data_IF_317173840784
#
_entry.id   IF_317173840784
#
_cell.length_a   1.000
_cell.length_b   1.000
_cell.length_c   1.000
_cell.angle_alpha   90.00
_cell.angle_beta   90.00
_cell.angle_gamma   90.00
#
_symmetry.space_group_name_H-M   'P 1'
#
loop_
_entity.id
_entity.type
_entity.pdbx_description
1 polymer ?
#
# COMPACT_ATOMS: atom_id res chain seq x y z
N UNK A 1 8.82 19.61 -31.80
CA UNK A 1 7.34 19.05 -31.56
C UNK A 1 6.89 18.13 -30.12
N UNK A 2 6.99 18.72 -29.38
CA UNK A 2 6.68 17.27 -28.40
C UNK A 2 5.50 17.00 -28.51
N UNK A 3 5.69 15.52 -29.13
CA UNK A 3 3.87 15.17 -28.78
C UNK A 3 3.10 15.72 -27.48
N UNK A 4 2.35 15.61 -27.32
CA UNK A 4 1.51 15.37 -26.16
C UNK A 4 1.21 13.84 -26.01
N UNK A 5 0.90 13.24 -24.87
CA UNK A 5 0.80 12.24 -24.40
C UNK A 5 -1.00 11.95 -24.85
N UNK A 6 -1.27 11.27 -26.15
CA UNK A 6 -2.65 10.48 -25.88
C UNK A 6 -3.01 10.37 -24.75
N UNK A 7 -4.32 10.87 -24.28
CA UNK A 7 -5.38 10.27 -22.87
C UNK A 7 -5.38 8.90 -23.39
N UNK A 8 -5.05 8.35 -22.63
CA UNK A 8 -4.87 6.77 -22.59
C UNK A 8 -6.39 6.39 -21.87
N UNK A 9 -7.04 5.32 -23.01
CA UNK A 9 -8.46 5.35 -23.08
C UNK A 9 -8.65 4.05 -22.16
N UNK A 10 -8.60 4.55 -20.44
CA UNK A 10 -9.34 3.78 -19.45
C UNK A 10 -10.61 3.12 -19.55
N UNK A 11 -11.64 3.00 -20.83
CA UNK A 11 -12.84 2.19 -20.78
C UNK A 11 -12.54 0.38 -20.91
N UNK A 12 -11.35 0.39 -21.64
CA UNK A 12 -11.19 -1.36 -21.64
C UNK A 12 -10.79 -1.50 -20.19
N UNK A 13 -10.22 -0.71 -19.17
CA UNK A 13 -9.98 -1.40 -17.32
C UNK A 13 -11.70 -1.01 -16.87
N UNK A 14 -12.35 -0.05 -16.93
CA UNK A 14 -13.46 -0.12 -16.62
C UNK A 14 -14.01 -1.48 -16.41
N UNK A 15 -14.11 -1.65 -17.64
CA UNK A 15 -14.86 -2.99 -18.21
C UNK A 15 -14.73 -3.94 -17.23
N UNK A 16 -13.12 -4.45 -17.00
CA UNK A 16 -12.18 -5.47 -16.47
C UNK A 16 -12.52 -5.73 -14.83
N UNK A 17 -12.86 -4.01 -14.58
CA UNK A 17 -13.17 -3.83 -12.66
C UNK A 17 -14.47 -4.11 -13.16
N UNK A 18 -15.47 -4.04 -13.91
CA UNK A 18 -16.87 -4.39 -13.54
C UNK A 18 -17.12 -5.56 -13.46
N UNK A 19 -16.14 -6.55 -15.22
CA UNK A 19 -16.19 -7.88 -14.52
C UNK A 19 -15.88 -8.85 -13.74
N UNK A 20 -14.65 -7.91 -12.57
CA UNK A 20 -13.83 -8.36 -11.92
C UNK A 20 -15.01 -8.84 -10.14
N UNK A 21 -15.72 -7.41 -10.49
CA UNK A 21 -16.48 -6.86 -9.48
C UNK A 21 -18.02 -7.37 -9.64
N UNK A 22 -18.42 -7.91 -10.76
CA UNK A 22 -20.28 -8.61 -10.49
C UNK A 22 -20.25 -9.74 -10.30
N UNK A 23 -18.75 -10.53 -10.09
CA UNK A 23 -19.13 -11.71 -9.69
C UNK A 23 -18.89 -12.10 -8.15
N UNK A 24 -18.71 -10.66 -7.30
CA UNK A 24 -18.63 -10.85 -5.92
C UNK A 24 -19.64 -10.49 -4.98
N UNK A 25 -20.51 -10.93 -4.79
CA UNK A 25 -21.47 -11.13 -3.81
C UNK A 25 -21.27 -11.52 -2.11
N UNK A 26 -20.75 -10.38 -1.28
CA UNK A 26 -20.39 -10.37 0.20
C UNK A 26 -19.23 -10.74 0.69
N UNK A 27 -17.99 -10.38 -0.33
CA UNK A 27 -16.68 -10.97 -0.57
C UNK A 27 -16.15 -9.82 -0.04
N UNK A 28 -15.60 -9.94 0.91
CA UNK A 28 -14.74 -8.78 1.44
C UNK A 28 -13.11 -9.07 0.68
N UNK A 29 -12.51 -7.87 0.95
CA UNK A 29 -10.76 -7.52 0.90
C UNK A 29 -10.85 -5.97 0.11
N UNK A 30 -10.07 -6.41 -1.08
CA UNK A 30 -8.98 -5.50 -1.75
C UNK A 30 -8.91 -5.59 -3.26
N UNK A 31 -9.19 -4.51 -3.72
CA UNK A 31 -8.76 -4.75 -5.44
C UNK A 31 -7.24 -4.33 -5.47
N UNK A 32 -6.99 -5.60 -6.43
CA UNK A 32 -5.03 -5.03 -6.63
C UNK A 32 -5.30 -4.85 -7.98
N UNK A 33 -4.45 -3.94 -8.08
CA UNK A 33 -4.01 -3.19 -9.46
C UNK A 33 -2.80 -3.47 -9.66
N UNK A 34 -2.25 -4.50 -10.98
CA UNK A 34 -0.99 -4.60 -11.22
C UNK A 34 -0.16 -3.68 -12.10
N UNK A 35 0.94 -3.42 -11.43
CA UNK A 35 1.74 -2.27 -12.44
C UNK A 35 3.14 -2.78 -12.45
N UNK A 36 3.54 -3.98 -11.59
CA UNK A 36 4.95 -4.92 -12.42
C UNK A 36 4.11 -5.53 -13.34
N UNK A 37 5.51 -5.49 -14.42
CA UNK A 37 5.74 -7.11 -15.84
C UNK A 37 6.47 -7.19 -15.36
N UNK A 38 7.20 -8.12 -15.37
CA UNK A 38 8.15 -9.01 -15.74
C UNK A 38 8.62 -8.80 -17.31
N UNK A 39 9.83 -9.09 -18.07
CA UNK A 39 9.63 -9.62 -19.14
C UNK A 39 10.05 -11.32 -19.61
N UNK A 40 10.41 -11.73 -18.83
CA UNK A 40 10.48 -13.37 -18.22
C UNK A 40 9.48 -13.92 -17.63
N UNK A 41 9.06 -14.54 -17.74
CA UNK A 41 8.58 -15.49 -16.56
C UNK A 41 7.19 -15.15 -15.77
N UNK A 42 7.03 -14.11 -16.66
CA UNK A 42 5.94 -13.01 -15.86
C UNK A 42 4.42 -13.62 -15.21
N UNK A 43 4.18 -14.66 -16.18
CA UNK A 43 2.11 -15.21 -15.72
C UNK A 43 3.11 -16.26 -14.13
N UNK A 44 4.18 -16.77 -14.31
CA UNK A 44 4.57 -17.41 -13.35
C UNK A 44 4.75 -16.93 -12.30
N UNK A 45 5.35 -15.64 -12.31
CA UNK A 45 5.89 -15.29 -11.24
C UNK A 45 4.82 -14.26 -10.44
N UNK A 46 3.57 -13.60 -11.24
CA UNK A 46 2.68 -13.62 -10.86
C UNK A 46 1.86 -14.06 -10.38
N UNK A 47 1.76 -15.44 -10.67
CA UNK A 47 0.88 -16.34 -9.91
C UNK A 47 1.10 -16.85 -8.30
N UNK A 48 2.96 -17.01 -8.37
CA UNK A 48 2.80 -17.07 -7.15
C UNK A 48 3.31 -16.07 -6.68
N UNK A 49 3.32 -14.89 -6.58
CA UNK A 49 3.08 -13.68 -5.84
C UNK A 49 2.00 -13.58 -5.70
N UNK A 50 0.74 -13.24 -6.00
CA UNK A 50 -0.56 -13.32 -5.94
C UNK A 50 -1.47 -14.33 -4.99
N UNK A 51 -1.08 -15.81 -5.24
CA UNK A 51 -1.35 -16.95 -4.53
C UNK A 51 -0.51 -17.07 -2.54
N UNK A 52 0.93 -16.11 -3.14
CA UNK A 52 1.38 -15.88 -1.86
C UNK A 52 0.84 -14.08 -1.10
N UNK A 53 0.46 -13.62 -1.56
CA UNK A 53 -0.66 -12.98 -1.09
C UNK A 53 -1.70 -13.06 -0.53
N UNK A 54 -2.30 -14.40 -1.30
CA UNK A 54 -3.73 -14.47 -0.54
C UNK A 54 -3.46 -15.12 0.75
N UNK A 55 -2.47 -16.24 0.72
CA UNK A 55 -1.96 -17.33 1.78
C UNK A 55 -1.74 -16.42 2.94
N UNK A 56 -1.16 -15.08 3.02
CA UNK A 56 -0.80 -14.76 3.79
C UNK A 56 -1.35 -13.48 4.36
N UNK A 57 -2.52 -12.85 3.54
CA UNK A 57 -3.70 -12.04 4.10
C UNK A 57 -5.10 -13.11 4.05
N UNK A 58 -5.26 -14.10 4.36
CA UNK A 58 -6.07 -14.94 4.74
C UNK A 58 -6.28 -15.03 6.00
N UNK A 59 -7.62 -14.59 7.18
CA UNK A 59 -7.37 -14.84 8.43
C UNK A 59 -6.88 -15.98 8.91
N UNK A 60 -6.51 -16.24 9.90
CA UNK A 60 -6.23 -18.09 10.23
C UNK A 60 -6.92 -18.14 11.16
N UNK A 61 -8.03 -17.40 12.12
CA UNK A 61 -8.88 -17.71 12.53
C UNK A 61 -10.92 -17.49 12.83
N UNK A 62 -11.27 -18.90 12.85
CA UNK A 62 -12.69 -19.25 12.12
C UNK A 62 -13.45 -17.85 13.20
N UNK A 63 -12.92 -17.58 14.42
CA UNK A 63 -13.28 -16.57 15.14
C UNK A 63 -13.60 -15.30 14.43
N UNK A 64 -12.66 -14.80 13.63
CA UNK A 64 -12.78 -13.45 12.89
C UNK A 64 -13.84 -13.14 12.23
N UNK A 65 -14.14 -11.40 12.97
CA UNK A 65 -15.78 -11.45 12.12
C UNK A 65 -15.80 -11.25 10.85
N UNK A 66 -14.28 -11.59 10.24
CA UNK A 66 -14.34 -11.71 8.65
C UNK A 66 -13.88 -13.21 8.10
N UNK A 67 -14.42 -13.98 7.57
CA UNK A 67 -14.57 -15.22 7.07
C UNK A 67 -13.98 -15.86 5.96
N UNK A 68 -12.59 -16.38 5.73
CA UNK A 68 -11.76 -16.60 5.15
C UNK A 68 -11.79 -17.04 3.86
N UNK A 69 -12.81 -17.78 3.79
CA UNK A 69 -14.01 -18.36 2.81
C UNK A 69 -14.15 -17.06 1.58
N UNK A 70 -14.62 -15.81 2.32
CA UNK A 70 -15.61 -14.67 1.83
C UNK A 70 -14.17 -13.89 1.45
N UNK A 71 -12.79 -14.13 1.59
CA UNK A 71 -11.55 -13.50 1.20
C UNK A 71 -11.71 -13.31 -0.37
N UNK A 72 -11.58 -11.82 -0.94
CA UNK A 72 -11.52 -11.75 -2.69
C UNK A 72 -10.29 -10.58 -2.77
N UNK A 73 -9.92 -10.98 -4.22
CA UNK A 73 -8.50 -10.27 -4.10
C UNK A 73 -8.85 -9.32 -5.82
N UNK A 74 -9.95 -9.12 -6.29
CA UNK A 74 -10.19 -9.03 -7.81
C UNK A 74 -9.22 -8.02 -8.52
N UNK A 75 -8.35 -8.72 -9.43
CA UNK A 75 -7.05 -8.37 -10.02
C UNK A 75 -7.83 -6.87 -11.33
N UNK A 76 -6.74 -6.53 -11.29
CA UNK A 76 -6.94 -4.97 -12.42
C UNK A 76 -5.43 -5.56 -12.97
N UNK A 77 -5.69 -5.97 -14.28
CA UNK A 77 -4.52 -6.43 -14.98
C UNK A 77 -4.63 -5.75 -16.69
N UNK A 78 -3.62 -4.57 -17.05
CA UNK A 78 -3.83 -4.57 -18.36
C UNK A 78 -2.32 -3.85 -18.50
N UNK A 79 -1.14 -4.43 -19.42
CA UNK A 79 0.82 -4.31 -19.29
C UNK A 79 0.71 -2.95 -20.51
N UNK A 80 -0.57 -2.56 -21.53
CA UNK A 80 0.06 -1.54 -22.52
C UNK A 80 -0.23 -0.51 -21.14
N UNK A 81 -1.77 -0.09 -20.39
CA UNK A 81 -2.19 1.05 -19.63
C UNK A 81 -1.74 0.82 -18.42
N UNK A 82 -0.66 -0.21 -17.54
CA UNK A 82 -0.35 0.15 -16.27
C UNK A 82 0.69 -0.44 -15.95
N UNK A 83 1.60 -0.96 -17.19
CA UNK A 83 3.06 -0.79 -16.56
C UNK A 83 3.99 0.33 -16.09
N UNK A 84 4.83 -0.02 -15.44
CA UNK A 84 5.03 1.46 -14.25
C UNK A 84 4.16 2.91 -14.01
N UNK A 85 2.45 2.47 -14.02
CA UNK A 85 1.90 3.29 -13.18
C UNK A 85 2.20 3.53 -11.94
N UNK A 86 2.37 5.10 -11.98
CA UNK A 86 2.60 5.94 -10.49
C UNK A 86 1.57 5.46 -9.63
N UNK A 87 1.23 5.70 -8.13
CA UNK A 87 -0.23 5.71 -7.67
C UNK A 87 -0.52 6.85 -7.91
N UNK A 88 -0.60 8.08 -8.59
CA UNK A 88 -1.44 9.57 -8.61
C UNK A 88 -2.10 8.57 -9.86
N UNK A 89 -1.29 7.84 -10.92
CA UNK A 89 -2.41 7.75 -11.88
C UNK A 89 -3.30 6.55 -12.13
N UNK A 90 -2.87 5.70 -11.07
CA UNK A 90 -3.41 4.57 -10.44
C UNK A 90 -4.97 4.70 -9.48
N UNK A 91 -4.57 5.69 -8.38
CA UNK A 91 -5.70 6.61 -7.30
C UNK A 91 -7.13 7.39 -8.93
N UNK A 92 -6.51 7.65 -9.52
CA UNK A 92 -7.45 8.16 -10.49
C UNK A 92 -7.98 7.34 -11.26
N UNK A 93 -7.28 6.35 -12.09
CA UNK A 93 -7.96 5.90 -12.76
C UNK A 93 -9.15 4.70 -12.07
N UNK A 94 -8.80 4.49 -10.85
CA UNK A 94 -9.40 3.70 -9.49
C UNK A 94 -10.41 4.65 -9.05
N UNK A 95 -10.79 5.42 -8.46
CA UNK A 95 -11.88 6.33 -8.52
C UNK A 95 -12.72 6.63 -10.15
N UNK A 96 -12.56 6.66 -11.32
CA UNK A 96 -13.11 6.72 -12.29
C UNK A 96 -13.55 5.45 -12.36
N UNK A 97 -13.02 4.27 -11.90
CA UNK A 97 -14.10 2.57 -12.20
C UNK A 97 -14.45 2.77 -11.39
N UNK A 98 -14.38 3.24 -10.20
CA UNK A 98 -15.37 3.09 -9.15
C UNK A 98 -17.14 3.98 -9.57
N UNK A 99 -16.94 5.18 -10.06
CA UNK A 99 -17.52 5.87 -10.55
C UNK A 99 -18.50 5.32 -11.49
N UNK A 100 -17.71 5.06 -12.17
CA UNK A 100 -18.61 4.46 -14.01
C UNK A 100 -19.27 2.97 -13.16
N UNK A 101 -18.87 2.31 -12.12
CA UNK A 101 -19.62 1.54 -11.97
C UNK A 101 -20.89 1.40 -11.11
N UNK A 102 -20.82 2.74 -10.17
CA UNK A 102 -21.79 3.08 -9.33
C UNK A 102 -22.65 3.69 -10.10
N UNK A 103 -22.40 4.81 -10.74
CA UNK A 103 -23.02 5.55 -11.80
C UNK A 103 -23.89 4.62 -12.98
N UNK A 104 -23.64 3.56 -13.12
CA UNK A 104 -24.42 2.70 -14.15
C UNK A 104 -25.53 2.10 -12.95
N UNK A 105 -24.98 1.46 -12.44
CA UNK A 105 -26.59 0.50 -11.53
C UNK A 105 -27.70 1.18 -10.95
N UNK A 106 -26.98 2.68 -11.14
CA UNK A 106 -28.48 3.88 -10.70
C UNK A 106 -29.15 4.05 -11.69
N UNK A 107 -28.82 3.94 -13.15
CA UNK A 107 -29.70 4.23 -14.54
C UNK A 107 -30.67 3.13 -14.46
N UNK A 108 -30.64 1.69 -14.43
CA UNK A 108 -31.64 0.76 -14.02
C UNK A 108 -32.93 1.05 -13.24
N UNK A 109 -34.04 0.97 -14.16
CA UNK A 109 -35.23 1.52 -13.78
C UNK A 109 -35.16 0.78 -11.86
N UNK A 110 -35.14 0.56 -11.16
CA UNK A 110 -35.30 0.43 -9.72
C UNK A 110 -35.39 1.04 -8.83
N UNK A 111 -36.33 1.72 -7.68
CA UNK A 111 -36.33 2.16 -6.41
C UNK A 111 -35.86 1.57 -5.36
N UNK A 112 -34.47 0.50 -5.60
CA UNK A 112 -34.03 -0.32 -4.20
C UNK A 112 -32.57 0.58 -4.84
N UNK A 113 -32.14 1.06 -3.72
CA UNK A 113 -30.55 1.40 -3.32
C UNK A 113 -29.73 0.35 -3.34
N UNK A 114 -29.41 -0.38 -5.01
CA UNK A 114 -28.37 -0.95 -4.85
C UNK A 114 -27.10 -0.60 -4.49
N UNK A 115 -26.95 -1.65 -3.05
CA UNK A 115 -25.83 -1.16 -1.91
C UNK A 115 -24.51 -2.21 -2.59
N UNK A 116 -23.49 -1.52 -3.10
CA UNK A 116 -22.12 -2.17 -3.24
C UNK A 116 -22.55 -3.62 -3.06
N UNK A 117 -22.49 -4.52 -3.75
CA UNK A 117 -22.89 -6.12 -3.72
C UNK A 117 -21.85 -6.77 -3.22
N UNK A 118 -20.61 -6.20 -2.81
CA UNK A 118 -19.74 -6.53 -2.16
C UNK A 118 -19.42 -5.88 -1.21
N UNK A 119 -18.64 -6.33 0.31
CA UNK A 119 -17.85 -5.57 0.83
C UNK A 119 -16.20 -5.10 0.75
N UNK A 120 -15.64 -5.98 -0.93
CA UNK A 120 -14.50 -5.05 -1.34
C UNK A 120 -14.05 -3.80 -1.21
N UNK A 121 -13.73 -3.10 -0.75
CA UNK A 121 -12.85 -1.66 0.07
C UNK A 121 -12.77 -1.08 -1.04
N UNK A 122 -13.62 0.45 -1.54
CA UNK A 122 -13.36 1.04 -2.47
C UNK A 122 -12.72 2.07 -2.05
N UNK A 123 -12.60 2.83 -0.82
CA UNK A 123 -11.83 4.05 -0.01
C UNK A 123 -10.30 3.42 -0.28
N UNK A 124 -9.71 2.72 -0.27
CA UNK A 124 -8.35 1.93 -1.21
C UNK A 124 -8.55 0.69 -1.95
N UNK A 125 -7.14 0.75 -2.58
CA UNK A 125 -6.70 -0.42 -3.37
C UNK A 125 -5.32 -1.14 -3.21
N UNK A 126 -4.73 -2.05 -3.48
CA UNK A 126 -3.77 -2.45 -3.24
C UNK A 126 -2.84 -2.15 -4.87
N UNK A 127 -1.70 -1.59 -4.76
CA UNK A 127 -0.70 -1.72 -5.78
C UNK A 127 0.67 -2.92 -6.09
N UNK A 128 0.60 -3.29 -6.51
CA UNK A 128 1.62 -4.51 -7.12
C UNK A 128 2.73 -3.91 -8.15
N UNK A 129 3.44 -3.35 -7.51
CA UNK A 129 5.19 -2.34 -7.91
C UNK A 129 6.00 -3.63 -8.34
N UNK A 130 7.16 -3.39 -8.85
CA UNK A 130 8.03 -4.34 -8.81
C UNK A 130 8.96 -4.48 -7.19
N UNK A 131 8.82 -3.65 -6.28
CA UNK A 131 9.43 -3.53 -4.97
C UNK A 131 8.40 -4.66 -4.27
N UNK A 132 7.08 -4.45 -4.71
CA UNK A 132 5.59 -5.58 -3.73
C UNK A 132 6.19 -6.54 -4.69
N UNK A 133 6.50 -6.62 -5.83
CA UNK A 133 6.07 -7.99 -6.45
C UNK A 133 7.62 -9.01 -5.62
N UNK A 134 8.86 -8.12 -5.82
CA UNK A 134 9.80 -8.85 -5.47
C UNK A 134 9.68 -9.50 -3.74
N UNK A 135 9.13 -8.27 -2.69
CA UNK A 135 8.76 -8.59 -1.45
C UNK A 135 7.76 -10.09 -1.29
N UNK A 136 7.17 -10.11 -2.36
CA UNK A 136 6.01 -11.38 -2.23
C UNK A 136 7.19 -12.37 -2.92
N UNK A 137 8.22 -12.55 -3.85
CA UNK A 137 8.87 -13.12 -4.26
C UNK A 137 9.64 -14.18 -3.23
N UNK A 138 10.11 -13.09 -2.64
CA UNK A 138 11.22 -13.72 -1.71
C UNK A 138 10.58 -14.00 -0.13
N UNK A 139 9.80 -13.56 -0.29
CA UNK A 139 8.73 -13.84 1.35
C UNK A 139 8.71 -15.56 1.49
N UNK A 140 9.44 -16.27 2.65
CA UNK A 140 9.02 -17.95 2.50
C UNK A 140 7.32 -18.04 2.50
N UNK A 141 7.62 -19.54 2.23
CA UNK A 141 5.88 -19.95 2.22
C UNK A 141 5.32 -19.94 3.22
N UNK A 142 3.94 -19.44 3.26
CA UNK A 142 2.80 -19.38 4.57
C UNK A 142 3.10 -20.51 5.30
N UNK A 143 3.24 -20.93 6.43
CA UNK A 143 3.08 -21.79 7.20
C UNK A 143 1.84 -21.34 8.29
N UNK A 144 0.92 -22.08 8.40
CA UNK A 144 -0.40 -21.62 9.38
C UNK A 144 0.41 -22.15 11.18
N UNK A 145 0.55 -21.02 11.90
CA UNK A 145 0.59 -21.24 13.37
C UNK A 145 2.33 -20.72 13.54
N UNK A 146 3.01 -20.68 12.25
CA UNK A 146 4.63 -20.40 12.83
C UNK A 146 4.54 -18.88 13.03
N UNK A 147 5.33 -18.57 14.32
CA UNK A 147 5.69 -17.47 14.87
C UNK A 147 6.41 -16.84 13.30
N UNK A 148 5.95 -15.64 13.15
CA UNK A 148 6.26 -14.99 11.97
C UNK A 148 7.55 -14.52 12.36
N UNK A 149 8.34 -14.42 11.36
CA UNK A 149 10.05 -13.75 11.20
C UNK A 149 9.32 -12.40 10.25
N UNK A 150 9.25 -11.10 10.81
CA UNK A 150 8.53 -9.81 10.60
C UNK A 150 9.67 -9.15 9.53
N UNK A 151 11.09 -9.44 9.70
CA UNK A 151 12.03 -9.13 8.85
C UNK A 151 11.98 -9.94 7.12
N UNK A 152 11.06 -11.18 7.12
CA UNK A 152 11.02 -11.78 5.75
C UNK A 152 9.87 -11.85 5.09
N UNK A 153 9.09 -11.28 5.93
CA UNK A 153 7.44 -10.84 5.48
C UNK A 153 7.14 -10.23 4.32
N UNK A 154 6.32 -10.33 3.74
CA UNK A 154 5.79 -9.88 2.88
C UNK A 154 5.21 -8.94 3.05
N UNK A 155 5.12 -7.65 2.24
CA UNK A 155 4.45 -6.34 2.55
C UNK A 155 3.70 -5.96 1.16
N UNK A 156 2.61 -5.62 0.94
CA UNK A 156 2.30 -4.58 -0.31
C UNK A 156 2.32 -3.22 0.25
N UNK A 157 1.95 -2.37 -1.10
CA UNK A 157 1.33 -1.09 -0.91
C UNK A 157 -0.16 -0.79 -0.93
N UNK A 158 -0.72 -0.23 -0.05
CA UNK A 158 -2.18 0.24 -0.15
C UNK A 158 -1.97 1.44 -0.12
N UNK A 159 -3.26 2.28 -1.48
CA UNK A 159 -3.24 3.50 -2.01
C UNK A 159 -4.62 3.95 -1.51
N UNK A 160 -4.71 5.35 -1.13
CA UNK A 160 -5.78 5.86 -0.84
C UNK A 160 -6.20 6.52 -1.94
N UNK A 161 -7.77 6.24 -2.30
CA UNK A 161 -8.49 6.58 -3.27
C UNK A 161 -8.63 8.23 -3.11
N UNK A 162 -8.49 8.53 -1.70
CA UNK A 162 -8.11 10.14 -1.48
C UNK A 162 -7.17 10.76 -1.55
N UNK A 163 -7.06 11.91 -2.91
CA UNK A 163 -5.97 12.41 -3.11
C UNK A 163 -4.94 13.01 -2.02
N UNK A 164 -4.16 13.04 -1.53
CA UNK A 164 -3.04 13.35 -0.30
C UNK A 164 -3.08 15.06 -0.87
N UNK A 165 -3.52 16.11 -1.70
CA UNK A 165 -3.56 17.22 -1.31
C UNK A 165 -4.58 18.05 -1.24
N UNK A 166 -5.77 17.02 -1.06
CA UNK A 166 -6.99 17.54 -0.13
C UNK A 166 -6.54 17.26 0.97
N UNK A 167 -5.99 16.35 2.08
CA UNK A 167 -5.70 16.07 3.31
C UNK A 167 -5.14 17.33 3.61
N UNK A 168 -5.68 17.59 5.11
CA UNK A 168 -4.86 19.21 5.96
C UNK A 168 -3.91 18.78 6.42
N UNK A 169 -2.99 19.08 6.22
CA UNK A 169 -1.51 19.20 6.64
C UNK A 169 -1.82 19.49 8.31
N UNK A 170 -1.36 18.20 8.94
CA UNK A 170 -1.20 18.31 10.78
C UNK A 170 -0.24 18.10 11.36
N UNK A 171 0.94 18.38 10.53
CA UNK A 171 2.39 18.57 11.03
C UNK A 171 3.14 17.47 11.10
N UNK A 172 4.46 17.16 10.41
CA UNK A 172 5.43 16.31 9.66
C UNK A 172 5.04 16.69 8.43
N UNK A 173 5.78 15.45 7.85
CA UNK A 173 5.76 15.51 6.38
C UNK A 173 4.20 15.36 5.74
N UNK A 174 3.87 15.76 4.62
CA UNK A 174 2.47 15.86 3.94
C UNK A 174 2.10 13.70 3.77
N UNK A 175 0.93 14.17 4.08
CA UNK A 175 0.41 12.85 3.66
C UNK A 175 0.52 12.39 2.54
N UNK A 176 1.17 10.74 2.04
CA UNK A 176 1.51 10.55 0.99
C UNK A 176 0.25 9.71 -0.40
N UNK A 177 -0.89 9.53 0.19
CA UNK A 177 -1.93 8.55 -0.41
C UNK A 177 -1.35 7.73 -0.49
N UNK A 178 -0.78 6.87 0.11
CA UNK A 178 -0.56 5.57 0.61
C UNK A 178 0.56 5.07 2.13
N UNK A 179 0.23 3.37 2.37
CA UNK A 179 0.88 3.40 3.35
C UNK A 179 1.12 1.71 2.84
N UNK A 180 2.71 1.31 3.22
CA UNK A 180 2.83 0.03 3.03
C UNK A 180 2.02 -1.31 4.23
N UNK A 181 2.04 -2.20 4.28
CA UNK A 181 1.33 -3.00 5.11
C UNK A 181 1.85 -4.41 5.45
N UNK A 182 2.17 -5.06 6.23
CA UNK A 182 2.31 -6.30 5.79
C UNK A 182 1.13 -7.25 5.87
N UNK A 183 1.58 -8.26 4.40
CA UNK A 183 0.11 -8.93 3.93
C UNK A 183 -0.56 -9.37 4.98
N UNK A 184 0.03 -10.27 6.36
CA UNK A 184 -0.40 -10.70 7.18
C UNK A 184 -1.90 -10.16 7.97
N UNK A 185 -1.58 -8.71 8.35
CA UNK A 185 -2.62 -7.46 8.87
C UNK A 185 -3.50 -7.22 7.46
N UNK A 186 -3.87 -7.52 6.50
CA UNK A 186 -4.81 -7.23 5.24
C UNK A 186 -6.27 -7.04 5.82
N UNK A 187 -6.60 -8.38 6.65
CA UNK A 187 -7.80 -8.20 7.66
C UNK A 187 -8.13 -7.37 8.70
N UNK A 188 -7.26 -7.05 9.25
CA UNK A 188 -7.21 -6.25 10.23
C UNK A 188 -7.13 -4.82 9.82
N UNK A 189 -6.44 -4.34 8.47
CA UNK A 189 -6.21 -3.37 8.04
C UNK A 189 -8.13 -2.93 7.31
N UNK A 190 -8.70 -3.79 6.64
CA UNK A 190 -9.63 -3.89 6.19
C UNK A 190 -10.68 -3.53 7.94
N UNK A 191 -10.46 -3.83 9.18
CA UNK A 191 -11.52 -3.46 10.08
C UNK A 191 -11.29 -2.37 10.42
N UNK A 192 -9.73 -2.03 10.64
CA UNK A 192 -9.29 -0.92 11.05
C UNK A 192 -10.25 0.46 10.07
N UNK A 193 -10.50 0.23 8.88
CA UNK A 193 -10.74 1.05 7.64
C UNK A 193 -11.99 1.22 7.97
N UNK A 194 -12.78 0.62 8.53
CA UNK A 194 -14.08 1.04 8.87
C UNK A 194 -14.50 1.80 9.68
N UNK A 195 -13.85 2.36 10.65
CA UNK A 195 -13.86 3.33 11.90
C UNK A 195 -12.55 4.65 11.67
N UNK A 196 -11.76 4.34 10.50
CA UNK A 196 -10.33 5.19 10.44
C UNK A 196 -10.12 5.32 8.95
N UNK A 197 -10.04 6.52 7.94
CA UNK A 197 -9.28 6.58 7.35
C UNK A 197 -7.74 6.40 7.40
N UNK A 198 -7.41 6.12 5.58
CA UNK A 198 -5.68 5.46 5.73
C UNK A 198 -5.08 6.52 6.29
N UNK A 199 -5.37 7.80 5.90
CA UNK A 199 -4.28 8.72 6.64
C UNK A 199 -4.67 8.62 8.31
N UNK A 200 -5.14 8.41 8.74
CA UNK A 200 -5.18 8.08 10.39
C UNK A 200 -4.49 6.99 10.88
N UNK A 201 -4.48 6.27 9.49
CA UNK A 201 -3.69 4.64 9.91
C UNK A 201 -2.26 4.58 9.63
N UNK A 202 -1.88 5.96 9.30
CA UNK A 202 -0.59 6.06 8.40
C UNK A 202 -0.16 7.16 9.48
N UNK A 203 1.28 6.35 10.15
CA UNK A 203 2.23 6.82 10.84
C UNK A 203 2.76 8.03 10.21
N UNK A 204 2.36 9.56 11.10
CA UNK A 204 3.00 10.44 10.43
C UNK A 204 4.59 10.65 10.50
N UNK A 205 4.90 10.82 9.01
CA UNK A 205 6.48 11.12 8.68
C UNK A 205 7.38 12.26 9.55
N UNK A 206 8.43 11.92 10.16
CA UNK A 206 9.46 12.77 10.78
C UNK A 206 10.22 13.48 10.28
N UNK A 207 10.55 13.32 8.48
CA UNK A 207 11.19 13.37 7.35
C UNK A 207 10.84 13.14 5.99
N UNK A 208 11.39 13.77 5.27
CA UNK A 208 10.77 13.60 3.93
C UNK A 208 12.10 11.97 3.44
N UNK A 209 11.42 11.23 2.53
CA UNK A 209 11.52 10.20 1.67
C UNK A 209 11.26 8.77 2.78
N UNK A 210 10.79 9.40 3.56
CA UNK A 210 9.78 7.92 4.86
C UNK A 210 9.33 7.66 4.51
N UNK A 211 9.04 6.08 4.55
CA UNK A 211 7.58 5.10 3.95
C UNK A 211 6.93 4.64 5.18
N UNK A 212 5.80 5.45 5.34
CA UNK A 212 4.80 4.97 6.28
C UNK A 212 4.21 2.98 6.01
N UNK A 213 4.21 2.38 7.16
CA UNK A 213 4.09 1.22 6.98
C UNK A 213 3.09 0.87 8.31
N UNK A 214 2.00 0.72 8.01
CA UNK A 214 1.03 -0.30 8.82
C UNK A 214 1.52 -1.55 9.48
N UNK A 215 1.34 -2.07 10.53
CA UNK A 215 2.06 -3.50 11.06
C UNK A 215 0.74 -4.02 11.85
N UNK A 216 -0.68 -4.06 11.77
CA UNK A 216 -1.25 -4.11 12.82
C UNK A 216 -1.37 -3.27 14.01
N UNK A 217 -0.47 -2.36 14.23
CA UNK A 217 -0.89 -1.59 15.26
C UNK A 217 -1.48 -0.21 14.75
N UNK A 218 -1.87 0.55 15.43
CA UNK A 218 -2.44 1.84 15.95
C UNK A 218 -1.23 3.12 15.64
N UNK A 219 -0.37 2.22 15.97
CA UNK A 219 1.14 3.50 16.10
C UNK A 219 1.82 2.86 14.43
N UNK A 220 1.41 1.86 13.81
CA UNK A 220 2.37 1.19 12.60
C UNK A 220 3.69 1.95 12.93
N UNK A 221 5.08 1.87 11.91
CA UNK A 221 6.17 2.21 11.64
C UNK A 221 6.20 3.27 10.69
N UNK A 222 7.69 3.82 10.65
CA UNK A 222 8.20 4.40 9.60
C UNK A 222 9.84 3.68 9.18
N UNK A 223 9.31 3.43 7.68
CA UNK A 223 10.60 2.51 6.74
C UNK A 223 11.43 3.57 6.27
N UNK A 224 13.04 3.65 6.07
CA UNK A 224 13.87 4.66 5.07
C UNK A 224 13.57 3.56 3.83
N UNK A 225 13.76 4.63 3.07
CA UNK A 225 13.70 4.47 1.27
C UNK A 225 14.91 3.10 1.75
N UNK A 226 15.05 2.82 0.10
CA UNK A 226 15.83 2.08 -0.19
C UNK A 226 17.38 2.76 -0.14
N UNK A 227 18.37 2.36 0.22
CA UNK A 227 19.61 3.22 0.16
C UNK A 227 20.20 4.34 1.42
N UNK A 228 18.68 4.68 2.56
CA UNK A 228 18.51 4.98 3.37
C UNK A 228 18.27 6.80 3.14
N UNK A 229 18.14 7.53 4.22
CA UNK A 229 18.14 8.66 3.78
C UNK A 229 18.92 9.93 3.73
N UNK A 230 19.34 10.54 2.18
CA UNK A 230 20.33 11.51 1.78
C UNK A 230 19.94 12.48 3.37
N UNK A 231 21.18 13.17 4.02
CA UNK A 231 21.25 13.50 5.31
C UNK A 231 21.11 13.06 6.31
N UNK A 232 20.83 11.88 6.74
CA UNK A 232 21.01 11.34 8.30
C UNK A 232 21.92 11.24 8.33
N UNK A 233 22.52 11.88 9.63
CA UNK A 233 23.78 11.67 9.94
C UNK A 233 24.39 10.20 10.35
N UNK A 234 24.60 8.71 9.16
CA UNK A 234 25.08 7.82 9.27
C UNK A 234 25.77 7.85 10.42
N UNK A 235 25.12 7.16 11.59
CA UNK A 235 26.48 6.52 12.49
C UNK A 235 27.89 5.58 11.79
N UNK A 236 28.98 5.99 11.45
CA UNK A 236 29.72 5.13 11.37
C UNK A 236 30.29 4.19 12.32
N UNK A 237 29.33 4.06 13.62
CA UNK A 237 29.46 2.58 14.47
C UNK A 237 28.20 2.37 14.88
N UNK A 238 27.22 2.85 14.44
CA UNK A 238 25.75 2.04 15.02
C UNK A 238 25.35 3.28 15.86
N UNK A 239 23.78 3.21 16.20
CA UNK A 239 22.97 3.79 17.50
C UNK A 239 24.11 3.76 18.27
N UNK A 240 24.49 4.91 18.98
CA UNK A 240 24.89 5.42 20.27
C UNK A 240 24.07 4.75 21.23
N UNK A 241 25.06 3.64 22.31
CA UNK A 241 24.62 3.62 23.95
C UNK A 241 25.21 3.60 24.92
N UNK A 242 24.71 3.94 25.82
CA UNK A 242 24.98 4.89 26.97
C UNK A 242 25.28 6.02 26.64
N UNK A 243 25.60 6.71 27.99
CA UNK A 243 26.16 8.06 27.68
C UNK A 243 27.38 8.78 27.29
N UNK A 244 28.74 7.59 27.58
CA UNK A 244 29.28 7.39 26.56
C UNK A 244 29.44 7.65 24.85
N UNK A 245 28.52 6.79 25.03
CA UNK A 245 28.19 6.37 22.93
C UNK A 245 27.69 8.17 22.58
N UNK A 246 26.82 8.72 23.19
CA UNK A 246 25.85 10.09 22.98
C UNK A 246 26.57 11.19 23.35
N UNK A 247 28.58 11.24 24.35
CA UNK A 247 29.10 12.28 24.35
C UNK A 247 29.91 12.36 22.73
N UNK A 248 30.66 10.69 22.45
CA UNK A 248 31.48 10.52 21.65
C UNK A 248 30.53 11.03 20.20
N UNK A 249 29.52 11.40 20.51
CA UNK A 249 28.27 11.19 18.92
C UNK A 249 28.41 12.89 19.19
N UNK A 250 28.32 13.60 19.90
CA UNK A 250 28.14 14.73 19.97
C UNK A 250 29.40 15.39 19.44
N UNK A 251 30.62 14.87 20.23
CA UNK A 251 32.09 15.66 19.21
C UNK A 251 32.15 15.33 18.36
N UNK A 252 31.50 13.76 17.55
CA UNK A 252 32.17 13.83 16.13
C UNK A 252 30.97 14.80 15.43
N UNK A 253 29.67 15.17 15.85
CA UNK A 253 28.86 15.94 15.31
C UNK A 253 29.58 17.14 15.27
N UNK A 254 29.79 18.09 16.35
CA UNK A 254 30.82 19.22 16.32
C UNK A 254 31.99 19.43 15.68
N UNK A 255 32.60 18.06 15.12
CA UNK A 255 33.62 17.97 14.12
C UNK A 255 33.60 18.30 12.76
N UNK A 256 32.18 17.48 12.49
CA UNK A 256 31.56 17.81 11.02
C UNK A 256 30.99 18.77 10.87
N UNK A 257 30.19 19.77 11.48
CA UNK A 257 29.42 20.45 11.13
C UNK A 257 30.37 21.90 11.43
N UNK A 258 31.47 21.53 12.33
CA UNK A 258 32.15 23.04 12.56
C UNK A 258 31.97 23.73 13.84
N UNK A 259 32.70 24.22 14.83
CA UNK A 259 32.39 24.72 16.00
C UNK A 259 31.47 25.72 16.08
N UNK A 260 31.32 26.47 15.01
CA UNK A 260 30.89 27.96 14.63
C UNK A 260 29.02 28.12 14.68
N UNK A 261 28.36 27.37 14.60
CA UNK A 261 26.93 27.63 13.70
C UNK A 261 26.11 27.07 15.05
N UNK A 262 25.97 26.45 15.93
CA UNK A 262 24.98 26.81 17.45
C UNK A 262 25.41 27.91 18.16
N UNK A 263 25.02 29.05 17.77
CA UNK A 263 24.79 30.33 18.53
C UNK A 263 23.34 30.37 19.51
N UNK A 264 23.51 30.32 20.42
CA UNK A 264 22.32 30.48 21.60
C UNK A 264 21.51 31.76 21.28
#
# INVERSE_FOLDING_TARGET
>A
MAEQPQPRDLSSLSAQFRSAMESLTHQWGFVVVRTAYANDNDDAQWAAALKKLHDYATPSDSGAEMDPDTFALPVISDSALLHGADHASVRKAFNQWIADFVGRERNEDDDDDEEWPSDVRRDVCIVIDEAVLASLLNAPDFVRGKVPNLDLEPWVTVVDAEDPANIPYRGGGPYMGFTRAYARVLSQLFDDLDSRSLEKLSPIRVYDGQIPFFTGSSQGKLVDPPGGVDGRYKFPRGTPRGAQGAQAMLEEIERAVGRGSMGY
#
